data_IF_781877078073
#
_entry.id   IF_781877078073
#
_cell.length_a   1.000
_cell.length_b   1.000
_cell.length_c   1.000
_cell.angle_alpha   90.00
_cell.angle_beta   90.00
_cell.angle_gamma   90.00
#
_symmetry.space_group_name_H-M   'P 1'
#
loop_
_entity.id
_entity.type
_entity.pdbx_description
1 polymer ?
#
# COMPACT_ATOMS: atom_id res chain seq x y z
N UNK A 1 17.07 -43.52 -21.88
CA UNK A 1 17.76 -42.09 -21.98
C UNK A 1 16.46 -41.63 -22.44
N UNK A 2 15.85 -41.24 -20.85
CA UNK A 2 14.59 -40.38 -20.95
C UNK A 2 14.95 -38.81 -21.57
N UNK A 3 14.08 -38.58 -22.56
CA UNK A 3 14.70 -37.22 -23.54
C UNK A 3 14.23 -35.97 -22.26
N UNK A 4 15.62 -34.93 -21.89
CA UNK A 4 15.48 -34.04 -21.45
C UNK A 4 13.93 -33.04 -21.79
N UNK A 5 13.15 -32.84 -21.27
CA UNK A 5 11.74 -32.15 -21.17
C UNK A 5 11.92 -30.52 -21.08
N UNK A 6 12.37 -30.13 -22.59
CA UNK A 6 12.39 -28.93 -23.52
C UNK A 6 10.69 -28.03 -23.57
N UNK A 7 9.43 -28.81 -23.67
CA UNK A 7 8.57 -28.35 -23.54
C UNK A 7 7.64 -28.66 -22.27
N UNK A 8 7.14 -27.85 -21.54
CA UNK A 8 6.29 -27.93 -19.98
C UNK A 8 5.17 -27.87 -21.11
N UNK A 9 4.42 -28.99 -21.62
CA UNK A 9 2.97 -29.06 -22.24
C UNK A 9 2.05 -29.42 -21.28
N UNK A 10 1.06 -28.27 -20.62
CA UNK A 10 -0.19 -28.77 -20.13
C UNK A 10 -1.09 -29.53 -20.84
N UNK A 11 -1.11 -31.08 -20.73
CA UNK A 11 -2.05 -32.01 -21.41
C UNK A 11 -3.26 -32.24 -20.73
N UNK A 12 -4.56 -32.55 -21.14
CA UNK A 12 -5.69 -32.64 -20.18
C UNK A 12 -5.48 -34.23 -20.38
N UNK A 13 -5.95 -34.85 -18.93
CA UNK A 13 -6.23 -36.14 -18.06
C UNK A 13 -6.22 -37.31 -19.32
N UNK A 14 -7.11 -37.12 -20.01
CA UNK A 14 -7.47 -37.82 -20.78
C UNK A 14 -6.78 -38.17 -21.99
N UNK A 15 -5.77 -37.00 -22.66
CA UNK A 15 -4.50 -37.02 -23.65
C UNK A 15 -3.52 -37.43 -23.29
N UNK A 16 -3.03 -37.14 -21.74
CA UNK A 16 -2.22 -37.81 -21.28
C UNK A 16 -2.05 -39.20 -21.28
N UNK A 17 -3.22 -39.51 -20.91
CA UNK A 17 -3.47 -41.77 -21.01
C UNK A 17 -3.30 -41.70 -22.77
N UNK A 18 -3.47 -41.21 -23.59
CA UNK A 18 -3.23 -41.61 -24.79
C UNK A 18 -1.65 -41.45 -25.17
N UNK A 19 -1.29 -40.71 -24.53
CA UNK A 19 0.37 -40.27 -24.58
C UNK A 19 1.33 -41.28 -23.93
N UNK A 20 0.52 -41.87 -23.36
CA UNK A 20 1.34 -42.95 -21.72
C UNK A 20 2.18 -42.48 -20.99
N UNK A 21 1.71 -41.29 -20.15
CA UNK A 21 2.33 -40.50 -19.57
C UNK A 21 1.77 -40.81 -18.21
N UNK A 22 0.56 -41.44 -18.27
CA UNK A 22 -0.15 -41.85 -16.95
C UNK A 22 -0.48 -43.21 -17.36
N UNK A 23 -1.31 -44.27 -16.57
CA UNK A 23 -1.28 -45.82 -16.74
C UNK A 23 -3.00 -45.32 -16.60
N UNK A 24 -3.56 -44.62 -15.79
CA UNK A 24 -5.44 -44.31 -15.90
C UNK A 24 -5.79 -43.06 -15.39
N UNK A 25 -7.01 -43.23 -15.74
CA UNK A 25 -7.63 -41.89 -15.63
C UNK A 25 -8.91 -42.70 -14.85
N UNK A 26 -8.92 -42.57 -13.50
CA UNK A 26 -10.25 -42.98 -12.75
C UNK A 26 -11.05 -41.43 -11.54
N UNK A 27 -12.07 -41.67 -11.61
CA UNK A 27 -12.86 -40.64 -11.33
C UNK A 27 -12.93 -40.88 -9.60
N UNK A 28 -12.27 -41.38 -8.62
CA UNK A 28 -12.42 -41.84 -7.37
C UNK A 28 -11.37 -42.47 -6.89
N UNK A 29 -11.15 -42.02 -5.71
CA UNK A 29 -10.01 -43.00 -5.31
C UNK A 29 -10.49 -44.52 -5.12
N UNK A 30 -11.83 -44.54 -4.60
CA UNK A 30 -12.04 -46.30 -5.12
C UNK A 30 -11.94 -47.11 -6.21
N UNK A 31 -11.93 -46.21 -6.95
CA UNK A 31 -12.01 -47.21 -8.80
C UNK A 31 -10.38 -46.98 -8.19
N UNK A 32 -9.89 -45.82 -7.91
CA UNK A 32 -8.19 -46.26 -8.10
C UNK A 32 -7.46 -47.38 -7.62
N UNK A 33 -8.11 -47.37 -6.09
CA UNK A 33 -7.43 -48.70 -5.22
C UNK A 33 -8.20 -50.10 -5.85
N UNK A 34 -9.41 -49.92 -6.13
CA UNK A 34 -9.40 -51.51 -7.21
C UNK A 34 -8.67 -51.44 -8.59
N UNK A 35 -8.31 -50.44 -9.09
CA UNK A 35 -7.31 -50.82 -10.26
C UNK A 35 -6.05 -51.19 -10.08
N UNK A 36 -5.66 -50.68 -9.10
CA UNK A 36 -4.20 -50.78 -8.42
C UNK A 36 -4.42 -52.16 -8.04
N UNK A 37 -5.22 -53.01 -7.03
CA UNK A 37 -4.89 -54.19 -6.18
C UNK A 37 -4.55 -55.41 -7.38
N UNK A 38 -3.47 -56.24 -7.08
CA UNK A 38 -2.96 -57.43 -7.51
C UNK A 38 -2.00 -56.80 -8.69
N UNK A 39 -1.94 -55.47 -9.05
CA UNK A 39 -0.71 -55.22 -10.28
C UNK A 39 0.62 -55.10 -10.04
N UNK A 40 1.50 -55.33 -10.78
CA UNK A 40 2.36 -54.74 -10.65
C UNK A 40 3.06 -53.60 -11.00
N UNK A 41 3.84 -53.35 -9.88
CA UNK A 41 4.98 -52.26 -10.16
C UNK A 41 6.77 -51.73 -9.91
N UNK A 42 6.68 -51.52 -10.89
CA UNK A 42 8.74 -51.42 -10.60
C UNK A 42 8.89 -49.89 -9.98
N UNK A 43 9.68 -50.24 -8.78
CA UNK A 43 9.82 -49.22 -7.80
C UNK A 43 11.55 -49.24 -7.98
N UNK A 44 12.32 -48.29 -8.29
CA UNK A 44 13.81 -48.38 -8.12
C UNK A 44 14.04 -49.82 -8.52
N UNK A 45 13.99 -50.10 -9.69
CA UNK A 45 14.42 -51.88 -10.25
C UNK A 45 13.34 -52.74 -9.34
N UNK A 46 12.93 -52.71 -8.14
CA UNK A 46 12.36 -53.83 -7.41
C UNK A 46 10.44 -54.00 -8.53
N UNK A 47 9.79 -54.97 -8.34
CA UNK A 47 9.06 -55.39 -8.82
C UNK A 47 8.15 -55.51 -7.45
N UNK A 48 7.20 -54.84 -7.22
CA UNK A 48 6.47 -55.20 -6.55
C UNK A 48 4.54 -55.38 -6.65
N UNK A 49 3.99 -56.05 -5.95
CA UNK A 49 2.52 -56.07 -6.26
C UNK A 49 1.65 -55.53 -5.34
N UNK A 50 0.86 -54.52 -5.66
CA UNK A 50 0.07 -53.44 -4.97
C UNK A 50 -1.16 -54.84 -4.48
N UNK A 51 -1.06 -54.78 -2.78
CA UNK A 51 -2.40 -55.69 -2.39
C UNK A 51 -3.04 -54.16 -1.88
N UNK A 52 -3.83 -53.31 -2.35
CA UNK A 52 -4.90 -52.39 -2.14
C UNK A 52 -6.28 -53.13 -1.72
N UNK A 53 -6.75 -54.17 -1.73
CA UNK A 53 -8.38 -54.85 -1.41
C UNK A 53 -7.89 -55.14 0.58
N UNK A 54 -9.15 -54.04 1.03
CA UNK A 54 -9.13 -54.41 2.55
C UNK A 54 -7.89 -53.79 2.99
N UNK A 55 -6.93 -52.80 2.39
CA UNK A 55 -6.13 -52.02 3.36
C UNK A 55 -6.75 -50.82 4.10
N UNK A 56 -5.74 -50.61 4.96
CA UNK A 56 -6.44 -49.59 6.22
C UNK A 56 -5.69 -48.15 5.80
N UNK A 57 -6.84 -47.49 5.15
CA UNK A 57 -6.65 -46.06 4.97
C UNK A 57 -6.57 -44.94 6.24
N UNK A 58 -5.09 -44.81 6.14
CA UNK A 58 -4.50 -43.74 7.16
C UNK A 58 -4.82 -42.45 6.15
N UNK A 59 -5.29 -41.73 7.14
CA UNK A 59 -5.73 -39.96 6.64
C UNK A 59 -4.37 -39.38 6.96
N UNK A 60 -3.51 -38.52 6.00
CA UNK A 60 -2.80 -37.69 6.70
C UNK A 60 -3.26 -36.04 6.71
N UNK A 61 -3.75 -36.07 7.95
CA UNK A 61 -4.25 -34.08 7.15
C UNK A 61 -2.89 -32.98 7.61
N UNK A 62 -3.38 -32.35 7.26
CA UNK A 62 -2.27 -31.30 7.19
C UNK A 62 -2.00 -31.34 8.30
N UNK A 63 -1.19 -30.64 9.44
CA UNK A 63 -0.65 -30.19 10.61
C UNK A 63 -0.98 -28.83 10.60
N UNK A 64 -1.53 -28.09 11.68
CA UNK A 64 -2.08 -26.64 12.28
C UNK A 64 -0.51 -26.00 11.39
N UNK A 65 0.82 -26.09 11.13
CA UNK A 65 1.71 -25.42 10.95
C UNK A 65 1.67 -25.44 9.05
N UNK A 66 1.42 -26.66 8.51
CA UNK A 66 1.65 -26.73 7.27
C UNK A 66 0.29 -26.20 6.82
N UNK A 67 -0.80 -25.94 7.54
CA UNK A 67 -1.91 -25.26 6.86
C UNK A 67 -1.49 -23.54 7.09
N UNK A 68 -0.87 -23.22 8.08
CA UNK A 68 -0.25 -21.85 7.82
C UNK A 68 0.49 -21.48 6.63
N UNK A 69 1.70 -22.65 6.66
CA UNK A 69 2.61 -22.40 5.43
C UNK A 69 2.24 -22.41 4.39
N UNK A 70 0.96 -23.31 3.76
CA UNK A 70 0.51 -23.72 2.35
C UNK A 70 -0.67 -21.73 2.21
N UNK A 71 -1.09 -21.35 3.64
CA UNK A 71 -1.85 -20.18 3.06
C UNK A 71 -0.88 -19.16 2.71
N UNK A 72 0.75 -18.84 3.82
CA UNK A 72 1.66 -18.02 3.06
C UNK A 72 2.15 -18.35 1.64
N UNK A 73 2.31 -19.61 1.31
CA UNK A 73 2.63 -19.96 0.05
C UNK A 73 1.75 -19.35 -0.81
N UNK A 74 0.87 -18.64 -0.89
CA UNK A 74 -0.52 -18.43 -2.04
C UNK A 74 0.48 -16.98 -2.29
N UNK A 75 1.08 -16.75 -3.78
CA UNK A 75 1.20 -15.43 -4.14
C UNK A 75 0.53 -14.22 -3.96
N UNK A 76 -0.75 -14.33 -4.00
CA UNK A 76 -1.37 -13.54 -3.45
C UNK A 76 -1.68 -12.76 -1.95
N UNK A 77 -1.81 -13.67 -0.92
CA UNK A 77 -1.25 -13.88 0.18
C UNK A 77 0.22 -13.33 0.90
N UNK A 78 1.25 -13.59 -0.08
CA UNK A 78 2.70 -12.62 0.07
C UNK A 78 2.16 -11.83 -0.56
N UNK A 79 1.76 -11.32 -1.60
CA UNK A 79 1.32 -9.75 -1.61
C UNK A 79 1.06 -8.96 -0.99
N UNK A 80 -0.10 -9.39 -0.49
CA UNK A 80 -0.61 -8.34 0.59
C UNK A 80 -0.06 -8.31 1.83
N UNK A 81 0.14 -9.64 2.03
CA UNK A 81 1.17 -9.36 3.33
C UNK A 81 2.55 -8.34 3.05
N UNK A 82 3.40 -8.17 2.04
CA UNK A 82 4.41 -7.24 1.25
C UNK A 82 3.68 -5.85 1.26
N UNK A 83 2.44 -5.79 0.79
CA UNK A 83 1.78 -4.19 0.95
C UNK A 83 1.44 -4.04 2.42
N UNK A 84 0.66 -4.48 3.04
CA UNK A 84 0.02 -4.44 4.46
C UNK A 84 1.85 -3.96 5.39
N UNK A 85 3.05 -4.77 5.14
CA UNK A 85 4.03 -4.31 5.41
C UNK A 85 4.66 -3.15 5.44
N UNK A 86 4.98 -2.78 3.67
CA UNK A 86 5.26 -1.35 3.32
C UNK A 86 4.19 -0.20 4.08
N UNK A 87 3.24 -0.31 3.76
CA UNK A 87 1.97 0.53 4.67
C UNK A 87 2.09 0.39 5.80
N UNK A 88 2.39 0.03 6.73
CA UNK A 88 2.44 -0.18 8.22
C UNK A 88 3.56 0.17 8.43
N UNK A 89 4.79 0.16 7.42
CA UNK A 89 6.00 1.26 8.37
C UNK A 89 5.88 2.64 7.80
N UNK A 90 4.96 2.76 6.70
CA UNK A 90 5.17 4.47 6.10
C UNK A 90 4.36 5.09 6.87
N UNK A 91 2.86 4.24 7.25
CA UNK A 91 2.32 4.84 8.57
C UNK A 91 3.07 5.32 9.90
N UNK A 92 3.67 3.99 10.18
CA UNK A 92 4.16 4.66 11.50
C UNK A 92 5.54 5.60 11.46
N UNK A 93 5.77 5.55 10.02
CA UNK A 93 7.25 7.01 10.05
C UNK A 93 6.46 8.42 9.96
N UNK A 94 5.75 8.17 9.06
CA UNK A 94 4.45 9.15 9.06
C UNK A 94 3.81 9.69 10.30
N UNK A 95 3.59 9.60 11.20
CA UNK A 95 3.27 9.74 12.48
C UNK A 95 3.51 8.78 13.61
N UNK A 96 4.77 9.15 14.10
CA UNK A 96 5.49 8.79 15.10
C UNK A 96 5.08 8.58 16.11
N UNK A 97 5.05 8.23 17.04
CA UNK A 97 4.50 7.47 18.18
C UNK A 97 2.84 6.89 18.41
N UNK A 98 2.58 6.09 16.50
CA UNK A 98 1.38 5.19 16.74
C UNK A 98 1.66 3.44 16.86
N UNK A 99 2.45 3.13 17.71
CA UNK A 99 3.47 1.89 17.28
C UNK A 99 3.01 0.27 16.66
N UNK A 100 1.41 0.56 16.46
CA UNK A 100 0.86 -0.20 16.13
C UNK A 100 1.00 -0.99 14.86
N UNK A 101 1.11 -0.10 14.12
CA UNK A 101 1.31 -0.50 12.13
C UNK A 101 2.54 -0.68 12.03
N UNK A 102 3.53 -0.26 13.19
CA UNK A 102 5.09 -0.66 12.27
C UNK A 102 5.46 -2.03 12.84
N UNK A 103 4.44 -2.78 14.37
CA UNK A 103 4.55 -3.58 14.80
C UNK A 103 4.19 -4.59 13.43
N UNK A 104 3.20 -4.41 13.27
CA UNK A 104 2.38 -5.23 12.15
C UNK A 104 3.17 -4.98 10.55
N UNK A 105 3.68 -3.69 10.45
CA UNK A 105 4.17 -3.96 9.28
C UNK A 105 5.49 -4.58 9.16
N UNK A 106 6.11 -4.75 10.10
CA UNK A 106 7.71 -5.32 10.02
C UNK A 106 6.91 -7.22 9.86
N UNK A 107 6.16 -7.52 10.84
CA UNK A 107 5.87 -8.62 11.16
C UNK A 107 5.60 -9.67 9.72
N UNK A 108 4.55 -8.80 8.94
CA UNK A 108 4.01 -8.66 7.71
C UNK A 108 4.99 -8.85 6.55
N UNK A 109 5.80 -7.95 7.03
CA UNK A 109 7.48 -7.56 5.66
C UNK A 109 8.17 -8.90 5.55
N UNK A 110 8.28 -9.52 7.17
CA UNK A 110 9.46 -10.66 7.22
C UNK A 110 8.60 -12.26 6.71
N UNK A 111 7.17 -11.73 6.96
CA UNK A 111 6.05 -13.26 6.00
C UNK A 111 6.00 -13.21 5.11
N UNK A 112 6.11 -12.10 4.18
CA UNK A 112 6.30 -11.78 2.96
C UNK A 112 7.51 -12.11 2.34
N UNK A 113 8.72 -11.86 2.73
CA UNK A 113 9.82 -12.11 2.63
C UNK A 113 9.99 -14.01 2.33
N UNK A 114 9.75 -14.49 3.93
CA UNK A 114 9.58 -15.71 3.74
C UNK A 114 8.55 -16.77 2.95
N UNK A 115 7.37 -16.08 2.39
CA UNK A 115 7.05 -16.65 1.02
C UNK A 115 7.89 -15.99 -0.32
N UNK A 116 7.95 -15.17 -0.18
CA UNK A 116 8.78 -14.47 -1.34
C UNK A 116 10.11 -15.47 -2.02
N UNK A 117 10.74 -16.06 -1.00
CA UNK A 117 11.49 -16.94 -0.76
C UNK A 117 11.41 -18.18 -1.05
N UNK A 118 10.09 -19.11 -1.15
CA UNK A 118 10.30 -19.91 -1.69
C UNK A 118 9.03 -19.97 -3.16
N UNK A 119 8.97 -18.78 -3.63
CA UNK A 119 8.10 -18.73 -4.64
C UNK A 119 8.97 -17.69 -5.86
N UNK A 120 8.72 -17.90 -7.10
CA UNK A 120 9.57 -17.61 -8.13
C UNK A 120 9.67 -15.56 -8.20
N UNK A 121 10.04 -15.50 -7.14
CA UNK A 121 9.98 -13.43 -7.71
C UNK A 121 10.92 -13.05 -8.37
N UNK A 122 10.17 -11.92 -9.08
CA UNK A 122 11.26 -11.13 -9.70
C UNK A 122 11.74 -9.57 -8.91
N UNK A 123 12.94 -9.98 -8.90
CA UNK A 123 13.49 -8.36 -8.11
C UNK A 123 13.33 -7.22 -8.89
N UNK A 124 12.94 -7.05 -10.45
CA UNK A 124 12.73 -5.81 -10.86
C UNK A 124 11.13 -5.48 -10.55
N UNK A 125 10.34 -6.75 -10.36
CA UNK A 125 8.92 -6.17 -10.18
C UNK A 125 8.52 -5.72 -8.95
N UNK A 126 9.82 -6.52 -7.80
CA UNK A 126 9.44 -5.84 -6.67
C UNK A 126 10.48 -4.35 -6.11
N UNK A 127 11.21 -4.00 -7.01
CA UNK A 127 12.00 -2.71 -6.85
C UNK A 127 10.95 -1.60 -7.58
N UNK A 128 10.28 -1.96 -8.70
CA UNK A 128 8.94 -1.21 -8.75
C UNK A 128 8.03 -1.23 -7.46
N UNK A 129 7.85 -1.66 -7.30
CA UNK A 129 6.79 -1.72 -6.11
C UNK A 129 7.49 -0.70 -5.09
N UNK A 130 8.68 -0.69 -4.53
CA UNK A 130 8.80 0.15 -3.78
C UNK A 130 9.69 1.08 -4.46
N UNK A 131 10.00 1.34 -5.54
CA UNK A 131 10.20 3.24 -6.36
C UNK A 131 8.49 3.52 -6.42
N UNK A 132 7.63 2.95 -6.40
CA UNK A 132 6.27 3.14 -6.41
C UNK A 132 5.82 3.89 -4.49
N UNK A 133 6.19 3.26 -4.09
CA UNK A 133 5.75 4.25 -2.55
C UNK A 133 7.13 5.01 -2.57
N UNK A 134 8.28 5.32 -3.02
CA UNK A 134 9.38 6.34 -3.04
C UNK A 134 8.24 7.57 -3.87
N UNK A 135 8.19 7.09 -4.88
CA UNK A 135 7.06 8.81 -5.57
C UNK A 135 5.94 8.94 -5.08
N UNK A 136 5.53 7.77 -4.47
CA UNK A 136 3.78 8.34 -3.77
C UNK A 136 4.18 9.26 -2.32
N UNK A 137 5.25 8.70 -2.05
CA UNK A 137 5.70 9.63 -0.55
C UNK A 137 6.51 10.77 -0.88
N UNK A 138 7.37 10.96 -2.11
CA UNK A 138 7.75 12.05 -2.85
C UNK A 138 6.67 13.00 -3.06
N UNK A 139 6.22 12.65 -3.59
CA UNK A 139 4.78 13.70 -3.70
C UNK A 139 4.40 14.81 -2.91
N UNK A 140 3.96 13.88 -1.42
CA UNK A 140 3.70 14.78 -0.13
C UNK A 140 4.65 15.79 0.14
N UNK A 141 5.89 15.56 -0.07
CA UNK A 141 6.80 16.54 0.16
C UNK A 141 7.66 17.24 -0.86
N UNK A 142 7.13 17.18 -2.36
CA UNK A 142 7.37 18.05 -3.37
C UNK A 142 6.14 17.59 -4.31
N UNK A 143 5.21 18.85 -4.31
CA UNK A 143 4.31 18.98 -4.89
C UNK A 143 4.45 19.43 -6.23
N UNK A 144 4.67 17.65 -7.03
CA UNK A 144 4.30 17.94 -8.45
C UNK A 144 2.82 17.68 -9.50
N UNK A 145 2.47 18.15 -8.46
CA UNK A 145 0.74 17.83 -9.35
C UNK A 145 0.15 17.24 -9.55
N UNK A 146 0.93 15.79 -9.33
CA UNK A 146 0.42 14.32 -9.37
C UNK A 146 1.50 13.69 -10.34
N UNK A 147 2.15 13.99 -10.99
CA UNK A 147 3.18 13.72 -12.04
C UNK A 147 4.00 12.36 -11.14
N UNK A 148 4.44 12.59 -9.77
CA UNK A 148 4.83 11.79 -9.42
C UNK A 148 3.83 10.44 -8.81
N UNK A 149 2.44 10.86 -8.30
CA UNK A 149 1.10 10.20 -7.86
C UNK A 149 1.15 9.31 -9.55
N UNK A 150 1.11 9.89 -10.88
CA UNK A 150 1.11 8.86 -12.03
C UNK A 150 2.32 8.33 -12.58
N UNK A 151 3.48 8.65 -12.20
CA UNK A 151 4.51 7.39 -12.19
C UNK A 151 4.08 6.39 -10.92
N UNK A 152 4.07 6.78 -9.80
CA UNK A 152 3.46 5.92 -8.77
C UNK A 152 2.95 4.44 -8.87
N UNK A 153 1.67 5.15 -9.76
CA UNK A 153 0.54 4.26 -9.96
C UNK A 153 1.30 3.45 -11.34
N UNK A 154 2.00 3.98 -11.84
CA UNK A 154 2.70 3.06 -13.32
C UNK A 154 3.70 2.01 -12.94
N UNK A 155 4.26 2.14 -12.53
CA UNK A 155 5.26 1.49 -11.55
C UNK A 155 4.74 0.38 -10.11
N UNK A 156 3.66 0.94 -9.75
CA UNK A 156 2.92 -0.29 -9.11
C UNK A 156 2.34 -1.19 -9.64
N UNK A 157 1.73 -0.73 -10.97
CA UNK A 157 0.71 -1.85 -11.40
C UNK A 157 2.01 -2.63 -12.24
N UNK A 158 2.80 -2.01 -13.03
CA UNK A 158 4.16 -2.63 -13.39
C UNK A 158 5.12 -3.64 -12.52
N UNK A 159 4.97 -3.49 -11.13
CA UNK A 159 6.15 -4.00 -10.32
C UNK A 159 4.96 -5.36 -10.05
N UNK A 160 3.70 -4.98 -10.17
CA UNK A 160 2.80 -6.22 -9.63
C UNK A 160 2.26 -7.62 -10.36
N UNK A 161 2.57 -6.42 -11.72
CA UNK A 161 2.16 -7.49 -12.66
C UNK A 161 4.01 -8.26 -12.87
N UNK A 162 4.64 -7.91 -12.89
CA UNK A 162 5.98 -8.77 -12.88
C UNK A 162 6.34 -9.36 -11.50
N UNK A 163 5.89 -9.59 -10.37
CA UNK A 163 6.19 -9.66 -9.07
C UNK A 163 6.52 -10.77 -9.14
N UNK A 164 5.68 -11.77 -9.17
CA UNK A 164 5.84 -13.36 -9.48
C UNK A 164 5.49 -14.05 -10.71
N UNK A 165 7.14 -14.52 -11.42
CA UNK A 165 6.49 -14.77 -12.41
C UNK A 165 7.26 -16.63 -12.83
N UNK A 166 5.91 -17.21 -13.14
CA UNK A 166 5.92 -18.59 -13.03
C UNK A 166 4.96 -18.99 -14.24
N UNK A 167 5.25 -19.68 -15.08
CA UNK A 167 4.46 -20.61 -16.09
C UNK A 167 3.33 -21.36 -16.22
N UNK A 168 2.96 -21.63 -14.25
CA UNK A 168 1.76 -21.90 -13.85
C UNK A 168 0.88 -21.16 -13.18
N UNK A 169 -0.38 -20.77 -13.88
CA UNK A 169 -1.45 -20.14 -13.51
C UNK A 169 -1.86 -20.05 -11.95
N UNK A 170 -1.71 -20.82 -11.17
CA UNK A 170 -1.84 -20.61 -9.82
C UNK A 170 -0.82 -20.06 -8.86
N UNK A 171 0.45 -20.10 -9.46
CA UNK A 171 1.51 -19.52 -8.81
C UNK A 171 1.82 -17.92 -9.67
N UNK A 172 0.74 -17.59 -10.14
CA UNK A 172 0.93 -15.86 -10.76
C UNK A 172 0.13 -15.46 -9.91
N UNK A 173 0.14 -13.83 -9.56
CA UNK A 173 -0.69 -13.05 -9.04
C UNK A 173 -2.67 -12.83 -9.40
N UNK A 174 -3.20 -12.60 -8.81
CA UNK A 174 -4.38 -12.94 -9.37
C UNK A 174 -5.00 -11.39 -9.74
N UNK A 175 -5.10 -10.92 -11.12
CA UNK A 175 -5.53 -9.58 -12.09
C UNK A 175 -6.25 -9.01 -10.32
N UNK A 176 -7.58 -9.34 -10.08
CA UNK A 176 -8.74 -8.92 -9.17
C UNK A 176 -7.58 -8.76 -7.87
N UNK A 177 -6.76 -9.00 -7.54
CA UNK A 177 -6.11 -8.52 -6.37
C UNK A 177 -5.06 -7.64 -7.00
N UNK A 178 -4.64 -7.78 -7.50
CA UNK A 178 -3.48 -6.29 -8.74
C UNK A 178 -4.74 -5.29 -8.59
N UNK A 179 -5.98 -5.28 -9.63
CA UNK A 179 -6.23 -4.30 -9.65
C UNK A 179 -7.31 -3.91 -8.47
N UNK A 180 -7.29 -4.47 -7.09
CA UNK A 180 -7.95 -4.32 -6.15
C UNK A 180 -7.03 -3.10 -5.55
N UNK A 181 -5.63 -3.97 -5.34
CA UNK A 181 -4.35 -3.08 -4.52
C UNK A 181 -4.24 -1.49 -5.12
N UNK A 182 -4.09 -1.63 -6.69
CA UNK A 182 -4.20 -0.82 -7.74
C UNK A 182 -5.26 0.89 -6.96
N UNK A 183 -6.54 0.08 -6.92
CA UNK A 183 -7.26 1.17 -7.11
C UNK A 183 -7.23 1.54 -5.61
N UNK A 184 -7.40 0.75 -4.31
CA UNK A 184 -7.42 1.03 -3.12
C UNK A 184 -5.76 2.58 -3.00
N UNK A 185 -4.82 1.89 -3.36
CA UNK A 185 -3.50 2.87 -3.42
C UNK A 185 -3.71 4.25 -4.14
N UNK A 186 -3.96 3.77 -5.32
CA UNK A 186 -4.60 5.17 -6.07
C UNK A 186 -5.38 5.94 -5.14
N UNK A 187 -6.07 6.06 -5.16
CA UNK A 187 -7.68 6.48 -4.92
C UNK A 187 -6.99 7.20 -2.90
N UNK A 188 -6.09 6.25 -2.45
CA UNK A 188 -5.86 7.06 -1.11
C UNK A 188 -4.41 7.66 -1.12
N UNK A 189 -3.69 7.72 -2.03
CA UNK A 189 -3.07 8.82 -2.42
C UNK A 189 -3.39 10.06 -2.88
N UNK A 190 -4.30 9.75 -4.14
CA UNK A 190 -5.11 10.91 -4.98
C UNK A 190 -5.85 11.83 -3.47
N UNK A 191 -6.40 11.21 -2.86
CA UNK A 191 -7.25 11.82 -1.76
C UNK A 191 -6.53 12.76 -0.45
N UNK A 192 -5.15 11.83 -0.48
CA UNK A 192 -3.93 12.02 0.43
C UNK A 192 -3.64 13.65 -0.04
N UNK A 193 -3.22 13.70 -1.17
CA UNK A 193 -2.23 15.03 -2.34
C UNK A 193 -3.56 16.15 -2.39
N UNK A 194 -5.06 15.68 -2.64
CA UNK A 194 -6.06 16.52 -2.94
C UNK A 194 -5.96 17.36 -1.07
N UNK A 195 -6.04 16.47 0.09
CA UNK A 195 -6.05 17.31 1.37
C UNK A 195 -4.77 18.03 1.40
N UNK A 196 -3.46 17.43 0.91
CA UNK A 196 -2.16 18.47 1.05
C UNK A 196 -2.13 19.56 0.62
N UNK A 197 -2.75 19.28 -1.01
CA UNK A 197 -3.05 20.77 -1.36
C UNK A 197 -3.75 21.81 -1.04
N UNK A 198 -5.05 21.32 -0.30
CA UNK A 198 -6.27 22.22 0.62
C UNK A 198 -5.10 22.62 1.40
N UNK A 199 -4.76 21.65 2.33
CA UNK A 199 -3.85 22.10 3.41
C UNK A 199 -2.83 23.51 3.26
N UNK A 200 -2.37 23.42 2.19
CA UNK A 200 -1.35 24.22 1.92
C UNK A 200 -1.66 25.68 1.04
N UNK A 201 -2.72 25.27 0.61
CA UNK A 201 -3.65 26.70 0.31
C UNK A 201 -4.45 27.09 1.12
N UNK A 202 -4.81 26.40 2.37
CA UNK A 202 -5.39 27.41 3.89
C UNK A 202 -4.20 28.82 3.70
N UNK A 203 -5.02 29.94 3.76
CA UNK A 203 -3.96 31.22 4.10
C UNK A 203 -3.83 30.67 5.41
N UNK A 204 -2.28 30.77 5.78
CA UNK A 204 -2.14 30.72 7.06
C UNK A 204 -2.71 31.71 8.50
N UNK A 205 -3.46 30.89 9.57
CA UNK A 205 -4.60 31.52 9.73
C UNK A 205 -4.15 32.50 11.21
N UNK A 206 -2.54 31.67 11.40
CA UNK A 206 -1.70 31.89 12.81
C UNK A 206 -0.66 33.10 12.61
N UNK A 207 -0.18 33.84 12.81
CA UNK A 207 0.66 35.20 13.06
C UNK A 207 0.57 36.05 12.17
N UNK A 208 1.66 36.91 11.71
CA UNK A 208 1.62 38.11 11.23
C UNK A 208 0.75 38.05 9.95
N UNK A 209 1.03 36.87 9.25
CA UNK A 209 -0.16 37.06 7.66
C UNK A 209 -1.86 36.86 8.33
N UNK A 210 -1.97 36.15 9.35
CA UNK A 210 -3.10 35.92 9.69
C UNK A 210 -3.86 37.53 10.53
N UNK A 211 -2.97 38.17 10.66
CA UNK A 211 -3.61 39.52 11.62
C UNK A 211 -4.31 40.43 10.35
N UNK A 212 -3.44 40.33 8.78
CA UNK A 212 -4.09 40.94 7.59
C UNK A 212 -5.55 40.56 7.45
N UNK A 213 -6.20 41.82 7.39
CA UNK A 213 -8.02 41.55 7.48
C UNK A 213 -8.48 41.35 8.75
N UNK A 214 -7.77 41.69 9.64
CA UNK A 214 -9.04 41.19 11.38
C UNK A 214 -9.53 42.32 11.85
N UNK A 215 -10.24 42.26 12.45
CA UNK A 215 -11.22 43.83 13.04
C UNK A 215 -10.43 43.79 14.22
N UNK A 216 -10.46 44.97 15.32
CA UNK A 216 -10.24 45.38 16.59
C UNK A 216 -10.64 47.01 16.45
N UNK A 217 -10.28 47.14 17.85
CA UNK A 217 -10.76 48.27 18.28
C UNK A 217 -9.70 49.34 18.72
N UNK A 218 -9.78 50.42 18.37
CA UNK A 218 -9.06 51.41 19.18
C UNK A 218 -8.53 51.90 20.74
N UNK A 219 -7.35 51.69 21.67
CA UNK A 219 -7.26 52.13 22.51
C UNK A 219 -7.50 53.02 23.06
N UNK A 220 -6.75 54.01 22.24
CA UNK A 220 -6.34 55.33 22.27
C UNK A 220 -7.18 56.50 21.41
N UNK A 221 -7.17 57.53 21.28
CA UNK A 221 -7.53 58.72 19.96
C UNK A 221 -5.90 58.82 19.53
N UNK A 222 -5.72 58.67 17.80
CA UNK A 222 -4.77 58.99 17.26
C UNK A 222 -4.60 59.50 15.98
N UNK A 223 -4.83 60.50 15.21
CA UNK A 223 -4.64 61.30 14.28
C UNK A 223 -3.38 61.00 13.42
N UNK A 224 -3.58 60.75 12.16
CA UNK A 224 -2.46 60.62 11.27
C UNK A 224 -1.13 60.15 11.80
N UNK A 225 -1.12 58.92 12.54
CA UNK A 225 0.44 58.80 13.35
C UNK A 225 0.54 57.51 13.97
N UNK A 226 1.24 57.36 15.16
CA UNK A 226 1.13 55.87 15.99
C UNK A 226 0.06 55.98 16.51
N UNK A 227 -0.74 54.79 17.17
CA UNK A 227 -0.76 55.02 18.17
C UNK A 227 -1.31 53.01 18.71
N UNK A 228 -2.62 52.90 19.47
CA UNK A 228 -2.59 51.43 19.92
C UNK A 228 -3.75 50.73 20.18
N UNK A 229 -4.01 49.71 19.34
CA UNK A 229 -5.09 48.95 18.72
C UNK A 229 -5.25 47.49 19.73
N UNK A 230 -6.36 46.61 20.00
CA UNK A 230 -7.01 45.64 20.71
C UNK A 230 -7.04 44.50 19.88
N UNK A 231 -6.35 43.83 18.63
CA UNK A 231 -6.66 42.68 18.58
C UNK A 231 -6.83 41.68 18.67
N UNK A 232 -8.06 40.55 18.72
CA UNK A 232 -7.96 39.17 19.24
C UNK A 232 -7.70 39.65 21.21
N UNK A 233 -7.65 40.31 21.89
CA UNK A 233 -7.50 40.47 23.05
C UNK A 233 -6.15 41.01 23.10
N UNK A 234 -5.03 41.32 22.34
CA UNK A 234 -3.78 41.76 22.27
C UNK A 234 -3.74 43.47 22.00
N UNK A 235 -3.12 44.05 23.19
CA UNK A 235 -2.71 45.62 22.43
C UNK A 235 -1.49 45.16 21.49
N UNK A 236 -1.24 46.17 20.12
CA UNK A 236 -0.11 46.41 18.66
C UNK A 236 -0.21 47.47 18.96
N UNK A 237 0.92 47.70 18.42
CA UNK A 237 1.22 49.54 17.93
C UNK A 237 0.70 49.51 16.69
N UNK A 238 -0.32 50.68 16.53
CA UNK A 238 -0.81 51.02 15.03
C UNK A 238 -0.07 51.70 14.61
N UNK A 239 -0.40 51.98 13.11
CA UNK A 239 -0.29 53.55 12.36
C UNK A 239 -1.18 53.51 11.66
N UNK A 240 -1.90 54.95 11.23
CA UNK A 240 -2.82 55.27 10.96
C UNK A 240 -2.69 56.69 9.97
N UNK A 241 -2.84 56.97 8.72
CA UNK A 241 -3.41 57.77 8.01
C UNK A 241 -4.93 58.56 8.72
N UNK A 242 -5.48 57.62 8.96
CA UNK A 242 -6.85 58.50 9.50
C UNK A 242 -7.07 58.93 10.93
N UNK A 243 -8.09 59.50 10.85
CA UNK A 243 -8.32 60.00 12.15
C UNK A 243 -9.09 59.28 13.59
N UNK A 244 -8.50 58.45 14.05
CA UNK A 244 -9.35 57.53 14.74
C UNK A 244 -9.58 57.31 16.46
N UNK A 245 -10.78 57.52 16.77
CA UNK A 245 -10.94 57.66 18.43
C UNK A 245 -11.26 56.43 18.82
N UNK A 246 -11.14 56.43 20.47
CA UNK A 246 -10.43 55.44 21.04
C UNK A 246 -12.45 54.58 21.20
N UNK A 247 -12.27 53.56 21.08
CA UNK A 247 -13.36 52.41 21.00
C UNK A 247 -13.49 52.83 18.97
N UNK A 248 -13.33 52.96 18.15
CA UNK A 248 -13.60 53.19 17.03
C UNK A 248 -13.31 51.63 16.11
N UNK A 249 -14.22 51.08 15.45
CA UNK A 249 -13.31 49.78 14.77
C UNK A 249 -12.14 50.25 13.41
N UNK A 250 -11.09 49.36 13.69
CA UNK A 250 -9.71 49.40 12.92
C UNK A 250 -9.84 47.82 12.32
N UNK A 251 -9.39 47.64 11.00
CA UNK A 251 -9.22 46.99 9.98
C UNK A 251 -7.47 46.84 9.89
N UNK A 252 -7.03 45.80 10.01
CA UNK A 252 -5.63 45.73 9.28
C UNK A 252 -4.95 46.12 7.95
N UNK A 253 -4.25 46.12 7.90
CA UNK A 253 -4.47 46.02 6.41
C UNK A 253 -2.67 45.83 6.00
N UNK A 254 -1.82 45.94 6.90
CA UNK A 254 -0.36 45.37 6.79
C UNK A 254 0.05 45.27 8.13
N UNK A 255 1.25 44.18 8.66
CA UNK A 255 2.15 43.96 9.82
C UNK A 255 3.54 43.75 9.50
N UNK A 256 4.40 45.41 9.98
CA UNK A 256 5.07 45.50 9.58
C UNK A 256 6.41 45.23 11.07
N UNK A 257 6.50 44.08 11.57
CA UNK A 257 7.15 43.32 12.51
C UNK A 257 6.72 43.48 13.67
N UNK A 258 6.75 44.62 14.86
CA UNK A 258 6.03 44.67 15.78
C UNK A 258 4.93 46.12 15.84
N UNK A 259 4.96 46.26 14.55
CA UNK A 259 4.27 47.64 14.23
C UNK A 259 2.93 46.96 13.02
N UNK A 260 1.47 47.20 13.52
CA UNK A 260 0.73 46.87 12.38
C UNK A 260 0.15 48.27 11.81
N UNK A 261 0.15 48.68 10.66
CA UNK A 261 -0.72 49.30 10.14
C UNK A 261 -2.62 48.81 9.88
N UNK A 262 -3.26 50.57 10.31
CA UNK A 262 -4.41 49.72 10.21
C UNK A 262 -5.26 51.20 9.38
N UNK A 263 -6.52 50.97 9.31
CA UNK A 263 -7.38 51.90 9.02
C UNK A 263 -8.63 52.20 9.35
N UNK A 264 -9.41 52.95 9.66
CA UNK A 264 -10.76 53.23 10.43
C UNK A 264 -11.70 52.26 9.53
N UNK A 265 -12.62 51.11 10.42
CA UNK A 265 -13.25 50.72 9.19
C UNK A 265 -14.79 51.20 8.93
N UNK A 266 -14.89 51.40 7.79
CA UNK A 266 -16.32 52.25 7.30
C UNK A 266 -17.23 51.20 7.85
#
# INVERSE_FOLDING_TARGET
>A
MLPVASESASVPASEALKLGVVDVVVPTLDSLLNWLDGREYEVLSAKNVLHTAGARRIEVEMSWRLKILDVISDPNIAYILLLIGIYGIFFELYNPGVILPGVVGVISLILAFYAMHTLPVNYAGLLLIFFAIILFVAEIKIPSHGLLTVGGIVSFVLGSIMLFKSPVPFLQLSWKVILFAVVVTALFFLIAVGFGIRAQRRKPVTGREGMVGESGNAVENFSGGKGQVSIHGEIWRAESTDTIRKGDPVEVIAVNHLQIKVQKKK
#
